data_IF_754116063743
#
_entry.id   IF_754116063743
#
_cell.length_a   1.000
_cell.length_b   1.000
_cell.length_c   1.000
_cell.angle_alpha   90.00
_cell.angle_beta   90.00
_cell.angle_gamma   90.00
#
_symmetry.space_group_name_H-M   'P 1'
#
loop_
_entity.id
_entity.type
_entity.pdbx_description
1 polymer ?
#
# COMPACT_ATOMS: atom_id res chain seq x y z
N UNK A 1 -15.27 10.50 -10.73
CA UNK A 1 -15.93 9.04 -10.74
C UNK A 1 -15.60 7.95 -9.85
N UNK A 2 -15.99 7.46 -8.62
CA UNK A 2 -15.48 6.57 -7.58
C UNK A 2 -15.96 5.18 -8.38
N UNK A 3 -15.45 4.97 -8.92
CA UNK A 3 -15.34 3.37 -8.69
C UNK A 3 -15.86 2.70 -7.87
N UNK A 4 -16.96 2.02 -7.67
CA UNK A 4 -17.19 0.91 -6.50
C UNK A 4 -16.74 -0.11 -6.49
N UNK A 5 -16.47 -0.79 -7.66
CA UNK A 5 -16.05 -1.71 -8.08
C UNK A 5 -15.25 -2.28 -9.45
N UNK A 6 -14.33 -3.31 -9.75
CA UNK A 6 -13.22 -3.02 -10.93
C UNK A 6 -13.20 -4.46 -10.84
N UNK A 7 -13.07 -5.38 -12.18
CA UNK A 7 -12.82 -6.87 -12.38
C UNK A 7 -11.48 -7.57 -11.67
N UNK A 8 -11.74 -8.25 -11.05
CA UNK A 8 -10.63 -9.35 -10.40
C UNK A 8 -9.43 -9.20 -11.30
N UNK A 9 -9.47 -9.63 -12.65
CA UNK A 9 -8.81 -9.78 -13.96
C UNK A 9 -8.72 -9.06 -14.59
N UNK A 10 -7.91 -7.98 -14.95
CA UNK A 10 -8.28 -7.06 -15.66
C UNK A 10 -7.90 -7.13 -17.22
N UNK A 11 -7.66 -8.38 -17.45
CA UNK A 11 -7.83 -8.61 -19.08
C UNK A 11 -9.16 -9.73 -18.85
N UNK A 12 -10.56 -9.94 -18.02
CA UNK A 12 -11.67 -10.58 -17.83
C UNK A 12 -12.33 -9.57 -17.64
N UNK A 13 -13.01 -8.29 -18.55
CA UNK A 13 -14.25 -7.38 -17.98
C UNK A 13 -15.20 -7.88 -17.46
N UNK A 14 -15.78 -9.21 -17.69
CA UNK A 14 -16.87 -9.74 -17.47
C UNK A 14 -16.94 -10.58 -16.11
N UNK A 15 -15.76 -10.78 -15.81
CA UNK A 15 -15.43 -11.36 -14.51
C UNK A 15 -15.67 -11.02 -13.08
N UNK A 16 -15.28 -12.03 -12.37
CA UNK A 16 -15.29 -11.72 -11.17
C UNK A 16 -15.41 -9.82 -10.52
N UNK A 17 -15.99 -9.44 -9.55
CA UNK A 17 -16.16 -8.07 -9.38
C UNK A 17 -14.77 -7.77 -8.06
N UNK A 18 -14.50 -6.88 -8.22
CA UNK A 18 -13.88 -6.63 -6.65
C UNK A 18 -14.11 -5.32 -5.88
N UNK A 19 -14.10 -5.07 -4.85
CA UNK A 19 -14.80 -3.60 -4.08
C UNK A 19 -13.13 -2.92 -4.69
N UNK A 20 -13.29 -1.69 -4.95
CA UNK A 20 -12.95 -0.62 -4.98
C UNK A 20 -13.12 0.41 -4.29
N UNK A 21 -12.16 1.66 -3.72
CA UNK A 21 -11.98 2.87 -3.28
C UNK A 21 -10.94 3.16 -4.07
N UNK A 22 -10.65 4.58 -3.51
CA UNK A 22 -9.46 6.05 -4.05
C UNK A 22 -9.75 6.49 -3.13
N UNK A 23 -8.07 6.60 -2.08
CA UNK A 23 -7.94 7.23 -1.32
C UNK A 23 -6.97 8.66 -1.29
N UNK A 24 -7.86 9.97 -1.52
CA UNK A 24 -7.08 10.82 -1.82
C UNK A 24 -5.65 11.41 -0.74
N UNK A 25 -4.72 11.35 -1.28
CA UNK A 25 -3.97 11.98 0.31
C UNK A 25 -3.62 13.56 -0.49
N UNK A 26 -3.91 14.14 0.89
CA UNK A 26 -3.77 15.46 1.34
C UNK A 26 -2.53 16.11 0.63
N UNK A 27 -1.73 16.69 1.88
CA UNK A 27 -0.55 17.21 1.85
C UNK A 27 0.81 16.65 2.13
N UNK A 28 1.51 15.57 1.60
CA UNK A 28 2.66 14.82 1.97
C UNK A 28 3.97 15.82 1.94
N UNK A 29 5.08 15.51 2.37
CA UNK A 29 6.27 16.04 2.58
C UNK A 29 6.79 16.61 1.21
N UNK A 30 6.24 16.03 0.34
CA UNK A 30 6.90 16.21 -1.06
C UNK A 30 6.02 17.29 -1.99
N UNK A 31 4.69 17.44 -1.42
CA UNK A 31 3.39 17.90 -2.04
C UNK A 31 2.99 18.85 -1.58
N UNK A 32 3.10 20.33 -2.62
CA UNK A 32 2.48 21.36 -2.82
C UNK A 32 0.66 20.86 -2.87
N UNK A 33 -0.02 21.88 -2.46
CA UNK A 33 -1.64 21.49 -2.05
C UNK A 33 -2.14 21.32 -3.10
N UNK A 34 -1.03 21.20 -4.63
CA UNK A 34 -2.66 21.45 -5.84
C UNK A 34 -2.21 19.84 -6.63
N UNK A 35 -1.64 18.78 -6.12
CA UNK A 35 -1.39 17.60 -6.47
C UNK A 35 -2.24 16.85 -5.84
N UNK A 36 -3.52 16.53 -7.10
CA UNK A 36 -4.89 15.91 -5.88
C UNK A 36 -4.75 14.02 -6.41
N UNK A 37 -3.34 14.19 -5.25
CA UNK A 37 -2.68 12.50 -5.57
C UNK A 37 -3.39 11.47 -4.58
N UNK A 38 -4.16 10.36 -5.38
CA UNK A 38 -4.63 9.29 -4.39
C UNK A 38 -4.00 7.99 -5.08
N UNK A 39 -4.50 7.13 -4.28
CA UNK A 39 -4.32 5.38 -4.48
C UNK A 39 -5.27 4.65 -4.77
N UNK A 40 -5.98 3.76 -4.87
CA UNK A 40 -6.56 2.69 -5.32
C UNK A 40 -6.38 1.70 -4.19
N UNK A 41 -7.37 0.95 -3.58
CA UNK A 41 -7.64 0.35 -2.84
C UNK A 41 -8.52 -0.93 -3.68
N UNK A 42 -8.34 -1.83 -3.87
CA UNK A 42 -8.82 -2.96 -4.52
C UNK A 42 -9.00 -4.42 -3.47
N UNK A 43 -10.22 -4.92 -3.39
CA UNK A 43 -10.48 -6.32 -3.04
C UNK A 43 -10.32 -6.24 -1.04
N UNK A 44 -9.54 -7.07 -0.37
CA UNK A 44 -9.69 -7.12 0.69
C UNK A 44 -9.13 -5.99 1.41
N UNK A 45 -8.32 -5.42 0.92
CA UNK A 45 -7.96 -3.97 1.69
C UNK A 45 -9.20 -3.00 1.80
N UNK A 46 -10.04 -2.84 0.95
CA UNK A 46 -10.92 -1.86 1.03
C UNK A 46 -12.49 -2.95 2.14
N UNK A 47 -12.28 -3.81 1.93
CA UNK A 47 -13.20 -4.91 2.86
C UNK A 47 -12.75 -4.61 4.48
N UNK A 48 -11.48 -4.60 4.90
CA UNK A 48 -10.72 -4.28 5.89
C UNK A 48 -11.38 -3.08 6.37
N UNK A 49 -11.06 -1.90 5.23
CA UNK A 49 -10.98 -1.05 5.73
C UNK A 49 -12.81 -0.27 6.28
N UNK A 50 -13.42 -0.84 5.67
CA UNK A 50 -14.71 -0.76 5.74
C UNK A 50 -15.17 -0.79 7.20
N UNK A 51 -14.97 -2.63 7.29
CA UNK A 51 -15.06 -2.63 8.46
C UNK A 51 -14.38 -2.46 9.57
N UNK A 52 -13.38 -1.63 9.73
CA UNK A 52 -12.82 -0.72 10.76
C UNK A 52 -13.33 0.61 10.81
N UNK A 53 -13.78 1.30 9.63
CA UNK A 53 -14.70 2.95 10.03
C UNK A 53 -16.18 2.28 10.50
N UNK A 54 -16.44 1.15 9.97
CA UNK A 54 -17.96 0.80 10.86
C UNK A 54 -17.77 0.45 12.88
N UNK A 55 -17.14 -0.34 12.76
CA UNK A 55 -16.66 -0.78 13.57
C UNK A 55 -16.33 0.51 14.64
N UNK A 56 -15.29 1.16 14.24
CA UNK A 56 -14.94 2.64 15.13
C UNK A 56 -15.31 3.78 15.06
N UNK A 57 -17.27 3.51 14.41
CA UNK A 57 -18.30 4.43 14.29
C UNK A 57 -17.43 5.63 13.39
N UNK A 58 -16.77 5.68 12.61
CA UNK A 58 -15.62 6.87 11.59
C UNK A 58 -15.89 7.46 10.79
N UNK A 59 -16.95 8.51 10.91
CA UNK A 59 -17.31 9.40 9.98
C UNK A 59 -16.78 10.40 9.16
N UNK A 60 -15.71 11.06 10.25
CA UNK A 60 -14.73 12.27 10.00
C UNK A 60 -13.63 11.93 10.60
N UNK A 61 -12.23 12.79 10.41
CA UNK A 61 -11.33 13.10 10.82
C UNK A 61 -10.32 11.79 10.73
N UNK A 62 -9.23 11.40 11.89
CA UNK A 62 -8.25 10.28 11.52
C UNK A 62 -8.81 9.04 11.29
N UNK A 63 -8.80 8.56 9.83
CA UNK A 63 -9.43 7.17 9.88
C UNK A 63 -8.60 6.06 10.78
N UNK A 64 -7.25 6.19 10.90
CA UNK A 64 -6.64 5.66 11.80
C UNK A 64 -6.28 5.86 13.19
N UNK A 65 -7.08 5.81 14.08
CA UNK A 65 -6.97 6.38 15.52
C UNK A 65 -6.15 5.44 16.82
N UNK A 66 -5.57 6.20 17.92
CA UNK A 66 -4.68 5.79 18.75
C UNK A 66 -6.12 5.23 19.80
N UNK A 67 -5.72 4.11 20.20
CA UNK A 67 -6.48 3.32 21.78
C UNK A 67 -5.84 3.18 22.32
N UNK A 68 -6.00 3.45 23.16
CA UNK A 68 -5.34 3.27 24.55
C UNK A 68 -5.24 2.27 25.48
N UNK A 69 -4.96 1.87 26.25
CA UNK A 69 -4.68 0.77 27.51
C UNK A 69 -6.38 0.10 27.83
N UNK A 70 -6.82 0.70 27.66
CA UNK A 70 -8.46 0.59 28.12
C UNK A 70 -9.22 -0.06 26.88
N UNK A 71 -8.70 0.01 25.91
CA UNK A 71 -9.54 -0.26 24.47
C UNK A 71 -10.12 0.79 23.92
N UNK A 72 -10.12 1.86 24.51
CA UNK A 72 -11.37 3.10 23.75
C UNK A 72 -10.18 4.09 22.83
N UNK A 73 -11.18 4.50 21.43
CA UNK A 73 -10.66 5.13 20.73
C UNK A 73 -10.58 6.19 20.81
N UNK A 74 -9.04 7.13 20.60
CA UNK A 74 -9.18 8.30 20.51
C UNK A 74 -9.11 8.93 19.45
N UNK A 75 -9.40 10.13 19.71
CA UNK A 75 -9.66 11.11 18.36
C UNK A 75 -8.86 11.53 17.77
N UNK A 76 -7.53 11.62 18.32
CA UNK A 76 -6.06 11.49 17.79
C UNK A 76 -5.82 10.51 16.59
N UNK A 77 -5.03 11.23 15.22
CA UNK A 77 -4.37 9.83 14.51
C UNK A 77 -3.47 8.80 14.77
N UNK A 78 -3.21 8.11 14.96
CA UNK A 78 -2.67 6.91 14.89
C UNK A 78 -0.64 7.77 14.63
N UNK A 79 -0.01 7.20 15.59
CA UNK A 79 1.60 8.00 15.59
C UNK A 79 1.94 6.85 14.44
N UNK A 80 3.22 7.69 13.37
CA UNK A 80 4.03 6.73 12.74
C UNK A 80 4.91 5.50 13.71
N UNK A 81 5.47 5.56 14.52
CA UNK A 81 5.91 4.78 15.42
C UNK A 81 4.75 3.40 16.02
N UNK A 82 3.14 4.06 16.19
CA UNK A 82 2.66 3.04 16.86
C UNK A 82 2.02 1.72 15.14
N UNK A 83 1.76 2.32 14.20
CA UNK A 83 1.83 1.73 13.15
C UNK A 83 3.52 0.57 12.73
N UNK A 84 4.65 1.45 13.06
CA UNK A 84 5.21 0.36 13.18
C UNK A 84 5.46 -1.01 14.22
N UNK A 85 4.98 -0.54 15.12
CA UNK A 85 4.75 -1.53 16.76
C UNK A 85 3.48 -2.76 16.07
N UNK A 86 2.63 -2.21 15.42
CA UNK A 86 1.51 -3.04 15.32
C UNK A 86 2.00 -4.04 14.19
N UNK A 87 2.78 -3.09 12.94
CA UNK A 87 3.31 -4.02 12.36
C UNK A 87 4.55 -5.05 12.60
N UNK A 88 5.50 -4.77 13.40
CA UNK A 88 6.42 -5.53 14.16
C UNK A 88 5.57 -6.81 14.72
N UNK A 89 4.79 -6.35 15.83
CA UNK A 89 3.91 -7.50 16.51
C UNK A 89 3.10 -8.54 15.40
N UNK A 90 2.61 -8.12 14.08
CA UNK A 90 1.64 -9.02 13.41
C UNK A 90 3.18 -10.03 12.64
N UNK A 91 3.49 -9.15 11.97
CA UNK A 91 5.49 -9.86 11.34
C UNK A 91 5.74 -11.27 12.93
N UNK A 92 5.60 -10.94 13.94
CA UNK A 92 6.18 -12.01 15.39
C UNK A 92 4.99 -12.96 15.60
N UNK A 93 4.16 -12.49 15.13
CA UNK A 93 2.12 -13.80 15.16
C UNK A 93 2.13 -14.31 14.03
N UNK A 94 2.74 -13.84 12.71
CA UNK A 94 3.36 -14.71 11.63
C UNK A 94 4.64 -15.68 11.77
N UNK A 95 5.27 -15.58 12.90
CA UNK A 95 6.69 -16.52 12.86
C UNK A 95 7.19 -16.13 11.92
N UNK A 96 7.74 -14.64 11.79
CA UNK A 96 8.65 -13.78 10.69
C UNK A 96 9.48 -13.46 11.99
N UNK A 97 10.71 -12.72 11.67
CA UNK A 97 11.47 -11.97 12.84
C UNK A 97 11.27 -10.50 12.60
N UNK A 98 10.62 -10.18 13.50
CA UNK A 98 9.99 -8.23 13.82
C UNK A 98 11.20 -7.54 13.42
N UNK A 99 12.43 -7.56 13.50
CA UNK A 99 14.21 -6.86 13.06
C UNK A 99 13.88 -6.87 12.15
N UNK A 100 13.74 -7.59 10.98
CA UNK A 100 13.82 -7.70 9.32
C UNK A 100 12.81 -7.06 9.17
N UNK A 101 11.75 -6.06 9.51
CA UNK A 101 10.73 -5.40 8.81
C UNK A 101 10.55 -4.35 9.38
N UNK A 102 9.72 -3.23 8.52
CA UNK A 102 9.58 -1.89 8.84
C UNK A 102 8.50 -1.61 8.33
N UNK A 103 7.92 -0.65 8.76
CA UNK A 103 6.93 0.40 8.00
C UNK A 103 7.31 1.23 7.05
N UNK A 104 8.40 1.45 6.66
CA UNK A 104 8.90 2.25 5.69
C UNK A 104 9.55 1.08 4.84
N UNK A 105 9.81 0.44 5.16
CA UNK A 105 10.38 -1.38 4.44
C UNK A 105 8.96 -1.71 3.67
N UNK A 106 8.33 -1.70 3.96
CA UNK A 106 6.75 -1.92 3.13
C UNK A 106 6.47 -1.21 1.52
N UNK A 107 7.05 0.30 2.09
CA UNK A 107 6.96 0.36 0.25
C UNK A 107 8.17 0.23 -0.27
N UNK A 108 9.12 -0.09 0.15
CA UNK A 108 10.40 -0.63 -0.82
C UNK A 108 10.12 -2.15 -1.09
N UNK A 109 9.64 -2.77 -0.45
CA UNK A 109 8.70 -3.80 -0.63
C UNK A 109 7.61 -4.30 -1.54
N UNK A 110 7.04 -3.51 -1.73
CA UNK A 110 5.91 -3.09 -2.69
C UNK A 110 6.76 -3.39 -4.27
N UNK A 111 7.67 -2.07 -4.18
CA UNK A 111 8.24 -1.75 -5.41
C UNK A 111 8.92 -3.30 -5.84
N UNK A 112 9.58 -3.55 -5.30
CA UNK A 112 10.46 -5.10 -5.46
C UNK A 112 9.39 -6.09 -5.53
N UNK A 113 8.42 -6.14 -5.10
CA UNK A 113 7.28 -7.09 -5.31
C UNK A 113 6.67 -7.19 -6.81
N UNK A 114 6.00 -5.73 -7.04
CA UNK A 114 5.48 -5.42 -8.59
C UNK A 114 6.94 -5.43 -9.52
N UNK A 115 8.01 -5.49 -9.42
CA UNK A 115 8.97 -6.26 -10.42
C UNK A 115 8.93 -7.29 -10.76
N UNK A 116 8.99 -8.11 -9.21
CA UNK A 116 8.80 -9.50 -9.83
C UNK A 116 7.99 -9.83 -10.23
N UNK A 117 6.95 -9.45 -10.19
CA UNK A 117 5.68 -9.84 -11.19
C UNK A 117 5.55 -9.34 -12.74
N UNK A 118 6.54 -8.37 -12.80
CA UNK A 118 6.78 -8.18 -14.15
C UNK A 118 5.64 -6.59 -14.54
N UNK A 119 5.76 -6.18 -13.46
CA UNK A 119 4.37 -4.80 -13.65
C UNK A 119 5.30 -4.03 -14.15
N UNK A 120 5.09 -3.53 -14.55
CA UNK A 120 5.92 -1.69 -15.72
C UNK A 120 6.27 -0.65 -14.22
N UNK A 121 7.58 -0.50 -13.97
CA UNK A 121 7.42 0.60 -12.92
C UNK A 121 6.98 1.75 -12.88
N UNK A 122 6.52 2.26 -13.90
CA UNK A 122 5.67 3.68 -14.34
C UNK A 122 4.43 3.07 -13.40
N UNK A 123 3.21 2.27 -13.79
CA UNK A 123 2.35 1.65 -13.21
C UNK A 123 2.58 1.46 -11.59
N UNK A 124 3.85 0.82 -11.59
CA UNK A 124 4.19 0.74 -9.84
C UNK A 124 4.20 1.63 -8.96
N UNK A 125 5.02 3.23 -9.57
CA UNK A 125 5.23 4.31 -9.56
C UNK A 125 4.01 5.07 -9.12
N UNK A 126 2.82 4.56 -10.03
CA UNK A 126 1.32 5.51 -9.95
C UNK A 126 0.78 5.17 -8.75
N UNK A 127 0.78 3.77 -8.18
CA UNK A 127 0.24 3.12 -7.06
C UNK A 127 0.99 3.60 -5.74
N UNK A 128 2.54 3.46 -5.75
CA UNK A 128 3.44 3.25 -4.79
C UNK A 128 3.26 5.40 -4.50
N UNK A 129 3.21 5.75 -5.68
CA UNK A 129 3.69 7.49 -5.38
C UNK A 129 4.88 7.91 -4.88
N UNK A 130 5.46 7.38 -6.16
CA UNK A 130 7.26 7.75 -5.92
C UNK A 130 7.29 9.12 -7.27
N UNK A 131 8.01 10.01 -6.67
CA UNK A 131 8.31 11.05 -8.17
C UNK A 131 9.80 10.83 -9.02
N UNK A 132 10.43 10.23 -7.83
CA UNK A 132 11.76 9.96 -8.64
C UNK A 132 11.89 8.58 -9.20
N UNK A 133 11.87 7.98 -10.73
CA UNK A 133 12.08 7.58 -10.96
C UNK A 133 13.51 6.50 -10.51
N UNK A 134 14.73 7.35 -10.56
CA UNK A 134 15.95 6.88 -9.91
C UNK A 134 15.81 6.10 -8.12
N UNK A 135 15.25 6.56 -7.69
CA UNK A 135 14.54 6.05 -6.35
C UNK A 135 13.80 4.58 -6.32
N UNK A 136 13.21 4.85 -7.10
CA UNK A 136 12.04 3.48 -7.59
C UNK A 136 12.97 2.58 -7.98
N UNK A 137 13.61 2.97 -8.99
CA UNK A 137 14.80 2.01 -9.91
C UNK A 137 15.81 1.05 -8.96
N UNK A 138 16.26 1.47 -7.91
CA UNK A 138 16.84 1.25 -6.96
C UNK A 138 16.56 -0.48 -6.72
N UNK A 139 15.13 -0.31 -5.98
CA UNK A 139 14.33 -1.64 -5.53
C UNK A 139 13.70 -2.28 -6.56
N UNK A 140 13.79 -1.47 -8.13
CA UNK A 140 13.15 -2.29 -8.92
C UNK A 140 14.16 -3.38 -9.76
N UNK A 141 15.30 -2.63 -9.86
CA UNK A 141 16.10 -3.16 -11.00
C UNK A 141 16.90 -4.50 -9.50
N UNK A 142 16.82 -4.50 -8.82
CA UNK A 142 17.60 -5.49 -7.92
C UNK A 142 16.71 -6.82 -7.96
N UNK A 143 15.41 -6.60 -7.83
CA UNK A 143 14.55 -7.46 -8.86
C UNK A 143 14.03 -8.19 -9.75
N UNK A 144 14.28 -7.10 -10.55
CA UNK A 144 14.00 -7.68 -12.44
C UNK A 144 15.83 -8.44 -12.90
N UNK A 145 16.72 -8.01 -12.32
CA UNK A 145 18.09 -8.93 -12.90
C UNK A 145 18.50 -10.31 -12.67
N UNK A 146 17.86 -11.10 -11.67
CA UNK A 146 17.20 -12.30 -11.57
C UNK A 146 16.62 -12.84 -12.41
N UNK A 147 15.40 -12.35 -12.75
CA UNK A 147 14.33 -12.57 -14.03
C UNK A 147 14.50 -11.78 -15.28
N UNK A 148 15.34 -11.20 -15.35
CA UNK A 148 15.41 -10.41 -16.70
C UNK A 148 15.72 -11.60 -17.95
N UNK A 149 15.64 -11.07 -19.23
CA UNK A 149 15.99 -11.43 -20.57
C UNK A 149 17.21 -11.29 -20.74
N UNK A 150 17.97 -10.00 -20.42
CA UNK A 150 18.62 -9.03 -21.06
C UNK A 150 19.87 -10.28 -20.41
N UNK A 151 19.75 -11.26 -18.83
CA UNK A 151 20.98 -12.15 -18.67
C UNK A 151 20.84 -13.81 -19.95
N UNK A 152 19.92 -13.35 -20.44
CA UNK A 152 19.44 -14.39 -21.47
C UNK A 152 19.52 -14.57 -22.79
N UNK A 153 20.25 -13.90 -23.19
CA UNK A 153 20.25 -13.30 -24.21
C UNK A 153 20.93 -14.48 -25.43
N UNK A 154 21.45 -15.08 -25.02
CA UNK A 154 21.93 -16.56 -25.65
C UNK A 154 21.70 -17.66 -24.96
N UNK A 155 20.70 -17.96 -24.34
CA UNK A 155 20.07 -19.22 -23.77
C UNK A 155 18.61 -19.49 -24.61
#
# INVERSE_FOLDING_TARGET
MIRTSVPADPKAPDGEKLPCLSIRLGRTKTTQADNDAFVLLVGRPVLALKHWLERAGITEGAVFRAIDLWGNLEKRALTPQAVNLILKRRIAEAGLDPQAFSAHGLRSGYLTETARRGIPLPEAMQQSQHRSVQQASTYYNDAERTLGRAARLIV
#
